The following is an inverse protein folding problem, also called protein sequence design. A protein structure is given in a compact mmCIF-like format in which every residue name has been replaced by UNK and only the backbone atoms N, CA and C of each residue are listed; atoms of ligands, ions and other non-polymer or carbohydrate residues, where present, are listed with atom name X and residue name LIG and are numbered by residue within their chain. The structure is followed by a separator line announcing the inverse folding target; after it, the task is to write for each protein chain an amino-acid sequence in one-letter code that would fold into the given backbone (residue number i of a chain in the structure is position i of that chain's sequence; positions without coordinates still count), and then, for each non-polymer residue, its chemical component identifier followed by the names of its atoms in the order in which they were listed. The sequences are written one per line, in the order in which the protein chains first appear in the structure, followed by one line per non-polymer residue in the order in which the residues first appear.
data_IF_195029258627
#
_entry.id   IF_195029258627
#
_cell.length_a   1.000
_cell.length_b   1.000
_cell.length_c   1.000
_cell.angle_alpha   90.00
_cell.angle_beta   90.00
_cell.angle_gamma   90.00
#
_symmetry.space_group_name_H-M   'P 1'
#
loop_
_entity.id
_entity.type
_entity.pdbx_description
1 polymer ?
#
# COMPACT_ATOMS: atom_id res chain seq x y z
N UNK A 1 -14.52 -37.50 43.99
CA UNK A 1 -14.28 -37.29 42.69
C UNK A 1 -15.22 -36.33 42.23
N UNK A 2 -16.11 -35.76 42.45
CA UNK A 2 -16.42 -34.87 41.76
C UNK A 2 -16.23 -33.12 42.30
N UNK A 3 -15.23 -33.00 43.27
CA UNK A 3 -14.78 -31.57 43.53
C UNK A 3 -13.35 -31.68 42.72
N UNK A 4 -12.41 -32.61 42.78
CA UNK A 4 -11.31 -32.91 41.90
C UNK A 4 -11.43 -32.59 40.31
N UNK A 5 -12.31 -33.59 39.86
CA UNK A 5 -12.91 -32.78 38.28
C UNK A 5 -13.39 -31.32 38.18
N UNK A 6 -13.99 -31.01 39.34
CA UNK A 6 -14.42 -29.00 39.11
C UNK A 6 -13.51 -28.40 38.88
N UNK A 7 -12.18 -28.65 40.06
CA UNK A 7 -11.24 -27.82 39.90
C UNK A 7 -10.32 -27.90 38.97
N UNK A 8 -10.40 -29.28 38.42
CA UNK A 8 -9.60 -29.65 37.15
C UNK A 8 -10.38 -28.59 35.64
N UNK A 9 -11.49 -28.62 35.81
CA UNK A 9 -12.13 -27.84 35.20
C UNK A 9 -12.08 -26.58 35.02
N UNK A 10 -12.46 -25.83 35.92
CA UNK A 10 -12.42 -24.41 36.44
C UNK A 10 -10.73 -24.18 35.70
N UNK A 11 -9.41 -24.75 36.60
CA UNK A 11 -8.03 -24.40 36.03
C UNK A 11 -8.05 -24.26 34.00
N UNK A 12 -8.59 -25.30 33.52
CA UNK A 12 -8.60 -25.58 31.94
C UNK A 12 -9.20 -24.62 31.31
N UNK A 13 -10.64 -23.61 32.15
CA UNK A 13 -11.40 -22.78 31.48
C UNK A 13 -10.70 -21.42 31.57
N UNK A 14 -9.55 -21.34 32.99
CA UNK A 14 -8.99 -20.05 33.32
C UNK A 14 -7.81 -20.25 32.51
N UNK A 15 -7.35 -21.14 32.12
CA UNK A 15 -6.01 -21.39 30.87
C UNK A 15 -6.54 -20.81 29.61
N UNK A 16 -7.89 -21.84 29.38
CA UNK A 16 -8.08 -21.70 27.74
C UNK A 16 -8.51 -19.98 27.72
N UNK A 17 -9.49 -19.33 29.02
CA UNK A 17 -9.47 -17.77 28.80
C UNK A 17 -8.10 -17.07 28.85
N UNK A 18 -7.21 -17.22 29.20
CA UNK A 18 -5.74 -16.71 29.75
C UNK A 18 -5.20 -16.67 27.80
N UNK A 19 -4.93 -18.00 27.37
CA UNK A 19 -4.91 -18.13 26.10
C UNK A 19 -5.66 -17.17 25.13
N UNK A 20 -6.88 -16.97 24.92
CA UNK A 20 -7.77 -16.40 24.25
C UNK A 20 -7.52 -14.99 24.24
N UNK A 21 -7.40 -14.50 25.87
CA UNK A 21 -6.74 -13.20 26.09
C UNK A 21 -5.68 -12.67 25.11
N UNK A 22 -4.53 -13.82 25.22
CA UNK A 22 -3.57 -13.38 24.36
C UNK A 22 -3.23 -13.59 23.23
N UNK A 23 -4.35 -14.48 22.57
CA UNK A 23 -4.80 -14.61 20.77
C UNK A 23 -5.27 -13.25 20.52
N UNK A 24 -6.08 -12.71 21.02
CA UNK A 24 -6.97 -11.12 20.70
C UNK A 24 -6.02 -9.78 21.37
N UNK A 25 -4.78 -9.88 22.54
CA UNK A 25 -4.54 -9.12 22.49
C UNK A 25 -2.91 -8.66 22.08
N UNK A 26 -2.33 -9.71 21.14
CA UNK A 26 -1.51 -9.15 20.21
C UNK A 26 -1.37 -8.96 18.61
N UNK A 27 -2.87 -9.17 18.61
CA UNK A 27 -3.23 -8.80 16.93
C UNK A 27 -3.89 -7.34 17.00
N UNK A 28 -4.15 -6.58 18.49
CA UNK A 28 -4.38 -5.58 18.78
C UNK A 28 -3.18 -4.90 18.64
N UNK A 29 -2.21 -4.94 19.79
CA UNK A 29 -0.80 -4.52 19.80
C UNK A 29 -0.09 -4.02 18.85
N UNK A 30 0.06 -5.12 17.50
CA UNK A 30 0.19 -4.79 16.57
C UNK A 30 0.16 -3.87 15.75
N UNK A 31 -1.74 -3.45 15.92
CA UNK A 31 -2.05 -2.58 14.94
C UNK A 31 -1.67 -0.89 16.04
N UNK A 32 -1.82 -1.31 17.34
CA UNK A 32 -1.68 0.36 17.95
C UNK A 32 0.14 0.51 17.03
N UNK A 33 0.86 -0.45 16.82
CA UNK A 33 2.30 -0.29 16.44
C UNK A 33 2.59 0.19 15.54
N UNK A 34 1.05 -0.05 14.60
CA UNK A 34 1.26 0.40 13.39
C UNK A 34 0.88 1.82 12.74
N UNK A 35 0.01 2.37 13.51
CA UNK A 35 -0.45 3.20 14.00
C UNK A 35 0.43 4.20 15.10
N UNK A 36 1.21 3.75 15.74
CA UNK A 36 2.51 4.59 16.63
C UNK A 36 3.00 4.59 15.39
N UNK A 37 3.85 4.09 14.64
CA UNK A 37 5.23 4.31 13.41
C UNK A 37 4.53 5.36 12.60
N UNK A 38 3.45 4.88 12.16
CA UNK A 38 2.63 6.07 11.58
C UNK A 38 2.61 7.26 12.11
N UNK A 39 2.39 7.76 13.23
CA UNK A 39 2.59 8.79 13.86
C UNK A 39 3.69 9.48 13.90
N UNK A 40 5.10 9.11 13.52
CA UNK A 40 6.22 9.44 13.80
C UNK A 40 6.44 9.34 11.81
N UNK A 41 5.64 8.93 11.13
CA UNK A 41 6.30 8.73 9.76
C UNK A 41 5.62 10.20 9.04
N UNK A 42 6.63 11.12 8.11
CA UNK A 42 6.09 11.79 7.67
C UNK A 42 4.70 11.78 6.61
N UNK A 43 3.80 12.73 6.85
CA UNK A 43 2.58 12.31 5.93
C UNK A 43 1.92 13.70 5.70
N UNK A 44 1.11 13.80 5.23
CA UNK A 44 0.88 15.10 4.32
C UNK A 44 -0.32 14.81 3.45
N UNK A 45 -0.97 16.02 3.80
CA UNK A 45 -2.41 15.91 2.90
C UNK A 45 -2.32 17.29 1.78
N UNK A 46 -1.19 18.04 1.55
CA UNK A 46 -1.14 18.96 0.84
C UNK A 46 -0.14 18.91 -0.07
N UNK A 47 0.19 18.95 -0.70
CA UNK A 47 1.50 19.18 -1.73
C UNK A 47 2.70 20.22 -1.19
N UNK A 48 2.39 21.62 -0.84
CA UNK A 48 3.06 22.18 -0.19
C UNK A 48 4.25 21.78 0.52
N UNK A 49 3.36 20.65 1.87
CA UNK A 49 3.71 20.56 3.05
C UNK A 49 4.57 18.98 2.71
N UNK A 50 4.82 18.78 1.85
CA UNK A 50 5.39 17.14 0.77
C UNK A 50 7.33 17.92 0.81
N UNK A 51 7.59 16.49 0.86
CA UNK A 51 9.24 16.98 0.67
C UNK A 51 9.37 16.44 -0.36
N UNK A 52 10.29 17.22 -1.58
CA UNK A 52 10.69 16.51 -2.69
C UNK A 52 11.07 15.26 -2.75
N UNK A 53 10.52 14.06 -3.45
CA UNK A 53 11.36 12.88 -3.71
C UNK A 53 11.14 12.75 -5.37
N UNK A 54 12.06 11.37 -5.74
CA UNK A 54 12.19 10.87 -6.91
C UNK A 54 10.98 10.46 -7.18
N UNK A 55 9.72 9.83 -6.86
CA UNK A 55 9.11 8.79 -7.53
C UNK A 55 7.39 9.22 -6.65
N UNK A 56 6.41 9.49 -7.25
CA UNK A 56 4.85 9.24 -6.58
C UNK A 56 4.44 7.74 -6.61
N UNK A 57 4.06 6.99 -5.67
CA UNK A 57 3.95 5.45 -5.74
C UNK A 57 2.72 5.76 -5.91
N UNK A 58 1.61 5.09 -6.90
CA UNK A 58 -0.03 5.31 -7.13
C UNK A 58 -0.75 3.89 -6.64
N UNK A 59 -0.62 3.11 -5.89
CA UNK A 59 -1.81 1.64 -5.56
C UNK A 59 -2.87 1.85 -6.47
N UNK A 60 -3.42 0.69 -7.15
CA UNK A 60 -4.45 0.20 -7.43
C UNK A 60 -5.67 0.34 -6.74
N UNK A 61 -6.83 0.32 -7.19
CA UNK A 61 -8.28 0.33 -6.09
C UNK A 61 -9.30 0.28 -7.23
N UNK A 62 -10.51 -0.05 -6.89
CA UNK A 62 -11.48 -0.19 -7.53
C UNK A 62 -11.88 0.32 -9.23
N UNK A 63 -11.75 -0.25 -10.73
CA UNK A 63 -12.17 0.67 -11.53
C UNK A 63 -13.46 -0.09 -12.05
N UNK A 64 -14.43 0.76 -12.52
CA UNK A 64 -16.12 0.63 -13.00
C UNK A 64 -16.38 1.21 -14.18
N UNK A 65 -16.37 0.39 -14.77
CA UNK A 65 -16.34 0.34 -16.65
C UNK A 65 -15.43 0.84 -17.14
N UNK A 66 -14.21 0.41 -16.69
CA UNK A 66 -12.72 0.88 -17.50
C UNK A 66 -12.38 2.34 -16.98
N UNK A 67 -13.04 3.15 -16.24
CA UNK A 67 -12.80 4.67 -15.62
C UNK A 67 -12.32 4.37 -13.93
N UNK A 68 -11.21 5.17 -13.40
CA UNK A 68 -11.22 4.91 -12.17
C UNK A 68 -11.83 5.37 -10.91
N UNK A 69 -12.19 4.07 -10.49
CA UNK A 69 -13.08 4.44 -9.29
C UNK A 69 -13.07 5.70 -8.23
N UNK A 70 -13.93 6.41 -7.52
CA UNK A 70 -13.47 7.69 -6.18
C UNK A 70 -12.14 8.21 -6.15
N UNK A 71 -12.37 6.62 -5.41
CA UNK A 71 -10.87 6.42 -4.06
C UNK A 71 -9.72 6.37 -5.25
N UNK A 72 -9.97 5.75 -6.62
CA UNK A 72 -8.31 5.15 -7.53
C UNK A 72 -7.89 6.86 -8.28
N UNK A 73 -9.06 7.48 -8.21
CA UNK A 73 -9.34 9.06 -9.22
C UNK A 73 -8.62 10.18 -8.21
N UNK A 74 -8.80 10.10 -6.32
CA UNK A 74 -8.35 11.01 -5.68
C UNK A 74 -7.08 10.81 -5.49
N UNK A 75 -6.41 9.50 -5.90
CA UNK A 75 -5.09 9.00 -5.74
C UNK A 75 -4.47 9.62 -6.75
N UNK A 76 -4.92 9.43 -8.34
CA UNK A 76 -4.48 10.02 -9.26
C UNK A 76 -4.39 11.59 -9.47
N UNK A 77 -5.44 11.94 -8.98
CA UNK A 77 -5.21 13.44 -8.93
C UNK A 77 -4.34 14.04 -7.49
N UNK A 78 -4.17 13.23 -6.82
CA UNK A 78 -2.85 13.91 -5.86
C UNK A 78 -1.79 13.47 -6.29
N UNK A 79 -1.31 12.58 -7.07
CA UNK A 79 -0.28 12.12 -8.00
C UNK A 79 0.28 13.33 -8.72
N UNK A 80 -1.07 13.68 -9.90
CA UNK A 80 -0.48 14.80 -10.62
C UNK A 80 -0.49 16.25 -10.31
N UNK A 81 -0.73 16.46 -8.69
CA UNK A 81 -0.54 17.63 -7.96
C UNK A 81 0.74 17.33 -7.70
N UNK A 82 1.22 16.25 -7.51
CA UNK A 82 2.67 15.95 -6.35
C UNK A 82 3.50 16.56 -7.93
N UNK A 83 3.47 15.79 -8.69
CA UNK A 83 4.19 15.65 -10.14
C UNK A 83 4.38 17.40 -10.75
N UNK A 84 3.04 17.95 -10.83
CA UNK A 84 3.12 19.26 -11.51
C UNK A 84 3.65 20.29 -10.95
N UNK A 85 3.31 20.32 -9.19
CA UNK A 85 4.33 21.12 -8.47
C UNK A 85 5.83 20.91 -8.41
N UNK A 86 6.67 19.78 -9.50
CA UNK A 86 8.30 19.54 -8.80
C UNK A 86 7.94 18.95 -7.81
N UNK A 87 7.40 18.17 -6.80
CA UNK A 87 7.36 17.82 -5.61
C UNK A 87 7.89 15.92 -6.20
N UNK A 88 7.46 15.53 -6.76
CA UNK A 88 8.28 14.42 -7.61
C UNK A 88 8.47 14.42 -9.03
N UNK A 89 9.78 13.31 -9.59
CA UNK A 89 10.05 13.51 -10.95
C UNK A 89 9.17 12.56 -11.75
N UNK A 90 8.81 11.40 -11.49
CA UNK A 90 8.17 10.55 -11.86
C UNK A 90 6.94 10.27 -10.85
N UNK A 91 5.97 9.12 -11.94
CA UNK A 91 4.81 8.54 -11.10
C UNK A 91 4.78 6.74 -11.70
N UNK A 92 5.07 6.47 -10.56
CA UNK A 92 4.85 4.84 -10.51
C UNK A 92 2.83 4.26 -10.07
N UNK A 93 2.85 4.13 -11.55
CA UNK A 93 1.13 3.51 -11.01
C UNK A 93 1.30 1.36 -11.00
N UNK A 94 1.07 1.05 -10.30
CA UNK A 94 1.85 -0.20 -9.50
C UNK A 94 -0.20 -1.08 -9.07
N UNK A 95 -0.55 -1.82 -9.99
CA UNK A 95 -2.07 -2.20 -9.43
C UNK A 95 -1.61 -3.77 -9.98
N UNK A 96 -2.91 -4.43 -10.21
CA UNK A 96 -3.09 -5.89 -10.57
C UNK A 96 -3.55 -6.26 -11.94
N UNK A 97 -2.74 -6.80 -12.73
CA UNK A 97 -3.07 -7.45 -14.67
C UNK A 97 -3.30 -8.85 -14.57
N UNK A 98 -3.16 -9.31 -13.32
CA UNK A 98 -3.13 -10.65 -13.17
C UNK A 98 -4.33 -11.38 -13.95
N UNK A 99 -5.29 -10.79 -14.76
CA UNK A 99 -6.36 -11.39 -15.53
C UNK A 99 -6.27 -10.26 -16.62
N UNK A 100 -6.89 -10.50 -18.04
CA UNK A 100 -6.87 -9.83 -19.49
C UNK A 100 -8.20 -9.05 -19.35
N UNK A 101 -9.39 -9.44 -18.11
CA UNK A 101 -10.50 -8.84 -17.83
C UNK A 101 -10.50 -8.07 -16.51
N UNK A 102 -9.37 -7.67 -15.44
CA UNK A 102 -8.99 -6.91 -14.57
C UNK A 102 -7.23 -5.75 -14.90
N UNK A 103 -7.90 -5.31 -15.89
CA UNK A 103 -6.19 -4.23 -16.32
C UNK A 103 -6.56 -3.06 -15.37
N UNK A 104 -6.37 -3.18 -14.18
CA UNK A 104 -6.81 -1.36 -13.02
C UNK A 104 -5.46 -0.53 -13.45
N UNK A 105 -4.57 -0.80 -14.02
CA UNK A 105 -3.50 0.00 -14.75
C UNK A 105 -3.60 0.53 -16.20
N UNK A 106 -4.05 0.09 -16.92
CA UNK A 106 -4.85 0.70 -17.94
C UNK A 106 -6.00 2.18 -17.97
N UNK A 107 -6.44 2.04 -17.37
CA UNK A 107 -7.62 3.59 -16.90
C UNK A 107 -6.53 4.27 -16.09
N UNK A 108 -5.43 4.10 -15.19
CA UNK A 108 -4.79 4.66 -14.61
C UNK A 108 -3.72 5.23 -15.15
N UNK A 109 -3.21 4.95 -16.17
CA UNK A 109 -2.48 4.88 -17.20
C UNK A 109 -2.82 6.05 -17.87
N UNK A 110 -4.26 5.71 -18.72
CA UNK A 110 -5.03 6.93 -19.91
C UNK A 110 -5.24 7.71 -18.69
N UNK A 111 -5.84 7.67 -17.50
CA UNK A 111 -5.78 9.07 -16.43
C UNK A 111 -5.01 10.28 -17.03
N UNK A 112 -3.75 9.47 -16.28
CA UNK A 112 -2.23 10.70 -16.54
C UNK A 112 -1.83 10.91 -17.30
N UNK A 113 -1.95 10.25 -19.06
CA UNK A 113 -1.14 10.70 -20.18
C UNK A 113 -2.56 11.75 -20.22
N UNK A 114 -3.59 11.74 -20.11
CA UNK A 114 -4.89 12.52 -20.35
C UNK A 114 -4.56 14.10 -19.68
N UNK A 115 -3.25 13.79 -18.38
CA UNK A 115 -3.33 14.88 -17.93
C UNK A 115 -1.87 15.60 -17.57
N UNK A 116 -1.26 15.58 -19.20
CA UNK A 116 -0.04 16.11 -19.86
C UNK A 116 1.07 15.75 -18.73
N UNK A 117 1.39 14.93 -18.49
CA UNK A 117 2.31 13.90 -17.46
C UNK A 117 3.54 13.51 -18.74
N UNK A 118 4.58 13.88 -18.33
CA UNK A 118 5.26 13.45 -19.61
C UNK A 118 5.51 11.99 -20.05
N UNK A 119 5.14 11.44 -20.62
CA UNK A 119 5.46 9.51 -21.36
C UNK A 119 6.35 9.16 -20.82
N UNK A 120 7.67 9.87 -20.41
CA UNK A 120 9.05 9.06 -19.76
C UNK A 120 9.03 9.30 -18.40
N UNK A 121 8.01 9.67 -17.81
CA UNK A 121 7.78 9.88 -16.75
C UNK A 121 6.71 9.05 -15.76
N UNK A 122 5.80 8.29 -16.94
CA UNK A 122 4.86 7.55 -16.34
C UNK A 122 5.52 6.04 -15.94
N UNK A 123 5.56 4.87 -15.21
CA UNK A 123 5.99 4.08 -15.01
C UNK A 123 4.50 3.28 -14.57
N UNK A 124 5.04 1.55 -15.17
CA UNK A 124 3.88 0.87 -14.57
C UNK A 124 4.29 -0.01 -14.39
N UNK A 125 3.63 -0.59 -13.11
CA UNK A 125 3.84 -2.38 -12.14
C UNK A 125 2.86 -3.07 -12.45
N UNK A 126 2.78 -4.08 -13.16
CA UNK A 126 1.48 -5.41 -13.27
C UNK A 126 1.23 -6.13 -11.96
N UNK A 127 2.10 -6.36 -11.26
CA UNK A 127 2.10 -7.15 -10.60
C UNK A 127 1.99 -6.35 -8.66
N UNK A 128 1.35 -5.69 -8.83
CA UNK A 128 1.10 -4.62 -7.22
C UNK A 128 -0.28 -5.37 -6.65
N UNK A 129 -0.23 -6.57 -6.43
CA UNK A 129 -1.12 -7.29 -5.84
C UNK A 129 -1.46 -6.82 -4.11
N UNK A 130 -0.49 -6.70 -3.54
CA UNK A 130 -0.71 -6.13 -2.52
C UNK A 130 0.30 -5.38 -2.13
N UNK A 131 -0.14 -3.85 -1.29
CA UNK A 131 0.93 -3.49 -0.73
C UNK A 131 2.67 -3.32 -0.45
N UNK A 132 2.46 -5.05 0.01
CA UNK A 132 4.04 -5.50 0.12
C UNK A 132 4.61 -5.54 -1.50
N UNK A 133 3.90 -6.05 -1.61
CA UNK A 133 4.08 -6.44 -3.63
C UNK A 133 4.55 -5.39 -4.48
N UNK A 134 3.62 -4.15 -3.95
CA UNK A 134 3.67 -2.95 -4.54
C UNK A 134 5.13 -2.01 -3.96
N UNK A 135 5.67 -2.36 -2.74
CA UNK A 135 6.31 -1.60 -2.07
C UNK A 135 7.80 -2.11 -2.21
N UNK A 136 7.69 -3.51 -2.14
CA UNK A 136 8.95 -4.58 -2.40
C UNK A 136 9.52 -4.58 -4.08
N UNK A 137 8.77 -4.40 -4.55
CA UNK A 137 8.67 -4.13 -6.36
C UNK A 137 9.37 -2.70 -6.53
N UNK A 138 8.96 -1.56 -5.84
CA UNK A 138 9.41 -0.25 -6.34
C UNK A 138 10.56 -0.39 -5.73
N UNK A 139 11.23 -1.13 -4.77
CA UNK A 139 12.43 -1.01 -3.94
C UNK A 139 13.27 -2.21 -5.22
N UNK A 140 13.17 -3.70 -5.47
CA UNK A 140 14.15 -4.23 -6.39
C UNK A 140 14.22 -4.16 -7.22
N UNK A 141 12.61 -3.74 -8.39
CA UNK A 141 12.47 -3.36 -9.86
C UNK A 141 12.89 -2.28 -10.35
N UNK A 142 12.48 -1.53 -9.52
CA UNK A 142 12.55 0.32 -10.17
C UNK A 142 13.70 0.86 -9.00
N UNK A 143 14.19 0.01 -8.63
CA UNK A 143 15.60 0.46 -7.57
C UNK A 143 15.04 1.94 -7.36
N UNK A 144 13.91 2.21 -6.47
CA UNK A 144 13.30 3.34 -5.91
C UNK A 144 14.14 3.48 -4.40
N UNK A 145 14.30 4.28 -4.46
CA UNK A 145 15.43 4.58 -2.66
C UNK A 145 14.22 5.70 -2.08
N UNK A 146 13.59 6.56 -2.02
CA UNK A 146 12.49 7.09 -1.33
C UNK A 146 11.41 7.48 -2.63
N UNK A 147 10.08 7.66 -1.96
CA UNK A 147 8.85 7.87 -2.66
C UNK A 147 8.16 8.86 -1.62
N UNK A 148 6.80 9.42 -2.12
CA UNK A 148 5.84 9.28 -2.13
C UNK A 148 4.64 8.65 -1.98
N UNK A 149 3.91 7.74 -1.01
CA UNK A 149 3.32 6.97 -1.43
C UNK A 149 2.05 7.66 -1.37
N UNK A 150 0.71 7.50 -2.19
CA UNK A 150 -0.58 8.11 -2.58
C UNK A 150 -1.63 7.50 -2.33
N UNK A 151 -2.38 7.37 -1.37
CA UNK A 151 -3.27 6.34 -0.38
C UNK A 151 -4.38 7.23 0.31
N UNK A 152 -5.41 6.72 0.50
CA UNK A 152 -6.09 6.76 1.67
C UNK A 152 -5.51 6.22 3.15
N UNK A 153 -5.49 7.66 4.23
CA UNK A 153 -5.04 7.30 5.22
C UNK A 153 -5.38 5.83 6.00
N UNK A 154 -6.56 5.35 5.66
CA UNK A 154 -6.52 4.22 6.31
C UNK A 154 -5.30 2.46 5.87
N UNK A 155 -5.16 2.82 4.71
CA UNK A 155 -3.54 1.94 4.41
C UNK A 155 -2.61 2.72 4.84
N UNK A 156 -2.26 4.10 4.74
CA UNK A 156 -0.68 4.87 4.93
C UNK A 156 0.18 3.58 5.99
N UNK A 157 -0.60 3.41 7.59
CA UNK A 157 0.35 2.88 8.23
C UNK A 157 1.14 1.74 8.37
N UNK A 158 -0.13 0.55 6.98
CA UNK A 158 0.91 -0.52 6.85
C UNK A 158 1.84 -0.61 5.61
N UNK A 159 1.42 0.62 4.66
CA UNK A 159 2.71 0.69 4.01
C UNK A 159 3.78 1.32 4.54
N UNK A 160 3.93 2.81 5.34
CA UNK A 160 4.71 2.93 6.58
C UNK A 160 5.68 1.83 7.16
N UNK A 161 5.02 1.17 8.09
CA UNK A 161 5.43 -0.03 8.17
C UNK A 161 6.24 -1.12 6.76
N UNK A 162 5.42 -1.37 6.09
CA UNK A 162 6.13 -2.19 4.79
C UNK A 162 7.31 -1.59 4.55
N UNK A 163 7.49 0.05 4.15
CA UNK A 163 8.19 0.37 3.79
C UNK A 163 10.03 0.80 4.70
N UNK A 164 9.45 0.78 5.66
CA UNK A 164 10.83 1.04 7.21
C UNK A 164 11.12 -0.10 7.41
N UNK A 165 10.64 -1.23 7.10
CA UNK A 165 11.05 -2.54 7.17
C UNK A 165 12.14 -2.80 6.00
N UNK A 166 11.80 -2.83 4.74
CA UNK A 166 12.74 -2.82 3.65
C UNK A 166 13.97 -1.49 3.57
N UNK A 167 13.93 -0.59 4.22
CA UNK A 167 14.37 0.52 4.14
C UNK A 167 14.50 1.34 3.17
N UNK A 168 13.56 1.95 3.01
CA UNK A 168 12.40 2.87 1.68
C UNK A 168 12.20 3.80 2.67
N UNK A 169 13.02 5.31 2.06
CA UNK A 169 12.58 6.87 2.16
C UNK A 169 11.46 7.08 2.03
N UNK A 170 10.20 6.85 2.81
CA UNK A 170 8.78 7.26 3.01
C UNK A 170 7.91 8.16 3.30
N UNK A 171 7.44 9.15 2.28
CA UNK A 171 6.29 9.80 2.98
C UNK A 171 5.26 9.31 2.33
N UNK A 172 4.07 9.72 3.49
CA UNK A 172 2.56 9.55 3.52
C UNK A 172 1.81 10.71 2.77
N UNK A 173 1.21 10.24 1.33
CA UNK A 173 0.22 11.33 0.88
C UNK A 173 -1.29 11.16 1.18
N UNK A 174 -1.98 11.50 1.92
CA UNK A 174 -3.07 11.12 2.58
C UNK A 174 -4.11 11.65 0.94
N UNK A 175 -4.70 10.68 0.37
CA UNK A 175 -5.90 11.16 -0.62
C UNK A 175 -6.70 11.57 0.02
N UNK A 176 -7.22 11.55 1.02
CA UNK A 176 -8.85 11.55 1.45
C UNK A 176 -9.48 12.45 1.03
N UNK A 177 -9.92 12.97 -0.40
CA UNK A 177 -10.79 14.13 -0.24
C UNK A 177 -11.92 14.17 -0.70
N UNK A 178 -12.75 12.63 0.12
CA UNK A 178 -13.79 12.52 0.12
C UNK A 178 -14.08 11.60 1.25
N UNK A 179 -15.39 11.30 1.52
CA UNK A 179 -15.75 10.29 2.64
C UNK A 179 -16.21 8.89 1.80
N UNK A 180 -15.69 7.97 2.11
CA UNK A 180 -16.06 7.11 0.98
C UNK A 180 -17.15 5.54 2.05
N UNK A 181 -18.03 5.13 1.37
CA UNK A 181 -19.06 4.39 1.98
C UNK A 181 -18.99 2.78 2.68
N UNK A 182 -17.37 2.66 2.28
CA UNK A 182 -17.12 1.48 2.32
C UNK A 182 -15.82 1.55 3.68
N UNK A 183 -15.63 2.93 4.35
CA UNK A 183 -14.66 3.09 5.46
C UNK A 183 -15.04 2.20 6.48
N UNK A 184 -15.73 1.98 7.46
CA UNK A 184 -15.65 0.61 8.40
C UNK A 184 -15.11 -0.64 7.49
N UNK A 185 -15.66 -1.05 6.31
CA UNK A 185 -15.06 -2.07 5.91
C UNK A 185 -13.79 -2.27 5.71
N UNK A 186 -13.15 -1.23 4.95
CA UNK A 186 -11.67 -1.20 5.01
C UNK A 186 -11.10 -0.76 5.99
N UNK A 187 -11.63 -0.49 7.27
CA UNK A 187 -10.62 -0.60 8.32
C UNK A 187 -10.59 -1.71 9.03
N UNK A 188 -12.00 -2.81 9.07
CA UNK A 188 -11.95 -3.87 9.60
C UNK A 188 -10.89 -4.70 8.92
N UNK A 189 -10.65 -5.00 7.42
CA UNK A 189 -10.11 -5.57 6.47
C UNK A 189 -8.79 -5.59 6.98
N UNK A 190 -8.00 -3.77 7.03
CA UNK A 190 -7.10 -3.20 7.51
C UNK A 190 -6.24 -3.97 8.78
N UNK A 191 -7.17 -4.22 9.44
CA UNK A 191 -6.48 -5.10 11.14
C UNK A 191 -5.81 -5.98 11.09
N UNK A 192 -6.76 -6.96 10.22
CA UNK A 192 -5.85 -8.35 9.98
C UNK A 192 -4.97 -8.05 8.12
N UNK A 193 -5.08 -7.26 7.95
CA UNK A 193 -4.14 -6.88 6.86
C UNK A 193 -3.02 -6.13 7.25
N UNK A 194 -2.72 -5.42 8.29
CA UNK A 194 -1.78 -5.10 9.12
C UNK A 194 -0.80 -6.53 9.93
N UNK A 195 -1.82 -7.19 10.95
CA UNK A 195 -1.50 -8.37 11.48
C UNK A 195 -0.32 -9.30 10.40
N UNK A 196 -1.01 -9.69 9.32
CA UNK A 196 -0.77 -10.55 8.13
C UNK A 196 0.92 -9.89 7.57
N UNK A 197 0.79 -8.36 7.23
CA UNK A 197 2.05 -7.99 7.08
C UNK A 197 3.39 -8.11 8.03
N UNK A 198 2.64 -8.02 9.40
CA UNK A 198 3.82 -8.23 10.61
C UNK A 198 4.35 -9.45 10.54
N UNK A 199 3.35 -10.11 10.25
CA UNK A 199 3.35 -11.87 9.97
C UNK A 199 4.82 -12.01 9.02
N UNK A 200 4.39 -11.55 7.95
CA UNK A 200 5.29 -12.05 6.34
C UNK A 200 6.38 -11.40 6.90
N UNK A 201 6.81 -9.57 7.75
CA UNK A 201 7.93 -9.24 7.23
C UNK A 201 8.77 -9.49 8.77
N UNK A 202 8.33 -10.42 9.48
CA UNK A 202 8.90 -10.31 11.15
C UNK A 202 9.44 -11.85 11.11
N UNK A 203 8.18 -12.49 10.41
CA UNK A 203 8.78 -14.39 10.46
C UNK A 203 9.28 -15.35 9.46
N UNK A 204 8.09 -14.65 8.61
CA UNK A 204 8.82 -15.30 6.72
C UNK A 204 9.19 -14.53 6.07
N UNK A 205 10.07 -13.08 6.09
CA UNK A 205 10.66 -12.52 5.27
C UNK A 205 9.94 -13.29 4.06
N UNK A 206 8.58 -12.49 3.73
CA UNK A 206 8.03 -13.06 2.88
C UNK A 206 8.48 -12.12 0.90
N UNK A 207 8.70 -12.73 0.25
CA UNK A 207 8.97 -12.31 -1.03
C UNK A 207 7.65 -12.07 -2.09
N UNK A 208 8.26 -10.73 -2.54
CA UNK A 208 6.57 -10.31 -3.81
C UNK A 208 6.63 -11.71 -4.72
N UNK A 209 5.18 -11.39 -4.69
CA UNK A 209 4.97 -13.07 -6.00
C UNK A 209 5.42 -13.24 -7.23
N UNK A 210 5.78 -12.20 -7.89
CA UNK A 210 6.92 -11.66 -8.88
C UNK A 210 7.97 -10.93 -8.50
N UNK A 211 8.83 -11.12 -8.96
CA UNK A 211 10.13 -9.92 -8.69
C UNK A 211 10.89 -9.43 -10.39
N UNK A 212 11.05 -10.60 -11.08
CA UNK A 212 11.04 -10.27 -12.48
C UNK A 212 11.93 -9.10 -12.89
N UNK A 213 12.78 -8.58 -13.60
CA UNK A 213 13.84 -8.39 -14.30
C UNK A 213 14.61 -6.88 -13.66
N UNK A 214 15.50 -6.16 -12.97
CA UNK A 214 15.06 -4.47 -12.91
C UNK A 214 14.50 -3.62 -13.91
N UNK A 215 14.12 -2.88 -13.40
CA UNK A 215 13.60 -1.52 -14.45
C UNK A 215 14.00 -0.36 -13.81
N UNK A 216 14.96 0.00 -13.61
CA UNK A 216 15.20 1.28 -12.49
C UNK A 216 14.32 2.85 -13.07
N UNK A 217 13.94 3.18 -11.99
CA UNK A 217 13.16 4.33 -11.94
C UNK A 217 13.59 5.39 -12.88
N UNK A 218 15.21 6.17 -12.80
CA UNK A 218 15.89 6.77 -13.34
C UNK A 218 15.87 7.12 -14.89
N UNK A 219 15.43 5.84 -15.81
CA UNK A 219 14.92 5.93 -17.18
C UNK A 219 13.92 6.36 -17.93
N UNK A 220 13.08 5.60 -18.84
CA UNK A 220 12.01 6.41 -19.39
C UNK A 220 10.99 5.19 -19.12
N UNK A 221 10.05 5.42 -18.52
CA UNK A 221 8.97 4.81 -18.29
C UNK A 221 8.21 4.12 -19.40
N UNK A 222 8.16 4.55 -20.39
CA UNK A 222 7.46 4.44 -22.11
C UNK A 222 7.75 2.26 -22.42
N UNK A 223 8.39 2.06 -21.99
CA UNK A 223 8.50 0.56 -21.72
C UNK A 223 8.41 -0.70 -21.15
N UNK A 224 7.82 0.11 -20.02
CA UNK A 224 6.42 -0.31 -18.72
C UNK A 224 4.88 -1.05 -19.56
N UNK A 225 4.57 -0.37 -20.17
CA UNK A 225 3.29 0.10 -20.27
C UNK A 225 3.08 -0.02 -22.31
N UNK A 226 3.95 0.71 -23.00
CA UNK A 226 3.63 0.49 -24.81
C UNK A 226 4.00 -0.67 -25.00
N UNK A 227 3.37 -1.49 -25.83
CA UNK A 227 2.39 -2.63 -26.23
C UNK A 227 2.11 -3.74 -25.24
N UNK A 228 2.43 -3.56 -24.19
CA UNK A 228 1.54 -4.27 -22.79
C UNK A 228 0.65 -3.84 -22.04
N UNK A 229 0.15 -2.71 -21.92
CA UNK A 229 -0.65 -2.20 -21.65
C UNK A 229 -1.87 -1.54 -22.88
N UNK A 230 -0.95 -0.67 -23.53
CA UNK A 230 -1.58 0.22 -24.91
C UNK A 230 -0.88 -0.64 -26.07
#
# INVERSE_FOLDING_TARGET
MFQLDYFKKSKFYTRSFFFFCIFISIPIAIDFSFEELYLRTERFQNHRSAKPATVAVVPGASVYKNEPSAVLKDRLDCALELYHQGKVKKILLSGDNGSIYYNEVKPMLLYILKNEVNEKDIFVDHAGFRTLDTLVRAKEIFQIQDLIFVSQRVYQPRAAFLANKIGLKFQAFESDRRIYTSGPFSRFREFFARTLAWIDMNLFKTNPKYLGDPFPIEGSGVKTWKGSVL
#
